data_IF_810059294601
#
_entry.id   IF_810059294601
#
_cell.length_a   1.000
_cell.length_b   1.000
_cell.length_c   1.000
_cell.angle_alpha   90.00
_cell.angle_beta   90.00
_cell.angle_gamma   90.00
#
_symmetry.space_group_name_H-M   'P 1'
#
loop_
_entity.id
_entity.type
_entity.pdbx_description
1 polymer ?
#
# COMPACT_ATOMS: atom_id res chain seq x y z
N UNK A 1 7.97 20.97 -2.49
CA UNK A 1 8.67 19.39 -3.12
C UNK A 1 8.84 20.14 -3.98
N UNK A 2 10.33 19.08 -4.14
CA UNK A 2 11.23 19.46 -5.49
C UNK A 2 11.10 19.38 -6.54
N UNK A 3 9.58 18.88 -7.16
CA UNK A 3 9.32 18.89 -8.33
C UNK A 3 8.35 20.15 -8.33
N UNK A 4 8.24 20.78 -7.57
CA UNK A 4 7.36 21.86 -8.37
C UNK A 4 7.22 22.81 -8.99
N UNK A 5 7.81 22.75 -10.11
CA UNK A 5 7.76 23.65 -11.39
C UNK A 5 7.37 22.36 -12.44
N UNK A 6 7.44 21.51 -12.61
CA UNK A 6 6.59 20.13 -13.56
C UNK A 6 5.49 19.71 -12.48
N UNK A 7 4.74 19.74 -11.31
CA UNK A 7 4.13 19.29 -10.90
C UNK A 7 3.29 20.29 -10.26
N UNK A 8 1.84 20.37 -10.55
CA UNK A 8 0.81 21.06 -9.49
C UNK A 8 -0.37 19.98 -8.65
N UNK A 9 -0.11 20.71 -7.54
CA UNK A 9 -1.38 19.95 -6.42
C UNK A 9 -2.31 20.33 -6.67
N UNK A 10 -3.17 19.74 -6.82
CA UNK A 10 -4.71 20.26 -6.94
C UNK A 10 -5.81 18.96 -5.67
N UNK A 11 -6.26 20.47 -5.22
CA UNK A 11 -7.53 19.53 -3.87
C UNK A 11 -8.71 18.79 -5.23
N UNK A 12 -9.08 17.89 -5.22
CA UNK A 12 -10.26 17.23 -5.64
C UNK A 12 -11.75 17.62 -5.13
N UNK A 13 -12.37 17.33 -5.79
CA UNK A 13 -14.32 18.55 -5.53
C UNK A 13 -14.91 17.18 -5.33
N UNK A 14 -14.62 16.27 -6.11
CA UNK A 14 -15.29 14.36 -5.58
C UNK A 14 -14.36 13.86 -5.47
N UNK A 15 -14.86 12.78 -4.88
CA UNK A 15 -14.68 11.76 -3.77
C UNK A 15 -13.32 10.52 -4.94
N UNK A 16 -12.98 10.28 -5.34
CA UNK A 16 -11.97 8.94 -5.93
C UNK A 16 -11.24 8.11 -5.05
N UNK A 17 -11.60 6.76 -6.02
CA UNK A 17 -10.66 5.50 -5.21
C UNK A 17 -9.17 6.06 -5.94
N UNK A 18 -8.10 5.77 -5.04
CA UNK A 18 -6.42 5.91 -5.58
C UNK A 18 -6.84 4.69 -6.51
N UNK A 19 -6.55 4.40 -7.77
CA UNK A 19 -5.77 2.79 -8.68
C UNK A 19 -4.18 3.21 -8.64
N UNK A 20 -3.37 2.19 -8.07
CA UNK A 20 -2.09 1.70 -8.04
C UNK A 20 -2.10 1.71 -9.36
N UNK A 21 -1.17 2.54 -10.56
CA UNK A 21 -1.00 2.37 -11.94
C UNK A 21 0.26 1.54 -12.07
N UNK A 22 0.46 0.69 -12.56
CA UNK A 22 2.08 0.10 -12.74
C UNK A 22 2.68 -1.33 -11.92
N UNK A 23 3.01 -0.80 -10.86
CA UNK A 23 3.95 -1.98 -10.29
C UNK A 23 3.25 -2.61 -9.17
N UNK A 24 3.12 -3.94 -9.47
CA UNK A 24 2.19 -4.41 -8.23
C UNK A 24 2.45 -4.74 -6.88
N UNK A 25 1.09 -4.62 -6.25
CA UNK A 25 1.15 -4.39 -4.54
C UNK A 25 3.29 -4.99 -3.92
N UNK A 26 3.45 -4.06 -3.31
CA UNK A 26 4.77 -4.64 -2.65
C UNK A 26 4.64 -5.95 -2.00
N UNK A 27 5.10 -6.51 -1.68
CA UNK A 27 5.44 -8.12 -0.86
C UNK A 27 5.47 -7.49 0.39
N UNK A 28 5.22 -8.07 1.61
CA UNK A 28 5.10 -8.09 2.67
C UNK A 28 6.35 -9.42 3.21
N UNK A 29 6.64 -10.20 2.97
CA UNK A 29 7.90 -11.02 3.09
C UNK A 29 9.50 -10.73 2.84
N UNK A 30 9.17 -9.43 1.91
CA UNK A 30 10.50 -8.83 1.40
C UNK A 30 11.14 -7.73 1.99
N UNK A 31 12.41 -7.82 2.90
CA UNK A 31 12.81 -6.84 3.52
C UNK A 31 12.59 -5.51 3.34
N UNK A 32 13.26 -5.47 2.36
CA UNK A 32 13.72 -4.53 1.15
C UNK A 32 12.26 -3.86 0.51
N UNK A 33 11.44 -4.51 1.13
CA UNK A 33 9.56 -3.67 0.06
C UNK A 33 8.95 -3.79 1.25
N UNK A 34 9.30 -3.69 2.65
CA UNK A 34 8.89 -3.37 4.23
C UNK A 34 8.45 -1.92 4.30
N UNK A 35 8.90 -0.76 3.53
CA UNK A 35 8.43 0.89 3.62
C UNK A 35 7.62 0.71 2.88
N UNK A 36 7.75 -0.03 1.13
CA UNK A 36 7.14 0.30 0.30
C UNK A 36 5.44 -0.48 0.58
N UNK A 37 5.39 -1.62 0.99
CA UNK A 37 4.66 -1.98 1.35
C UNK A 37 3.31 -0.75 2.37
N UNK A 38 4.56 -0.52 3.26
CA UNK A 38 3.48 0.07 4.37
C UNK A 38 3.31 1.43 3.46
N UNK A 39 3.46 2.12 2.82
CA UNK A 39 2.89 2.75 2.10
C UNK A 39 2.06 2.47 1.18
N UNK A 40 1.91 1.63 0.65
CA UNK A 40 0.78 1.17 -0.51
C UNK A 40 -0.59 0.52 0.65
N UNK A 41 -0.21 -0.30 1.69
CA UNK A 41 -1.15 -0.03 2.51
C UNK A 41 -1.95 0.86 3.26
N UNK A 42 -1.18 1.40 3.88
CA UNK A 42 -1.54 3.03 4.20
C UNK A 42 -2.34 3.71 3.41
N UNK A 43 -2.08 3.72 1.95
CA UNK A 43 -2.36 4.50 1.01
C UNK A 43 -3.82 4.16 0.97
N UNK A 44 -4.05 2.76 0.74
CA UNK A 44 -5.52 1.96 0.38
C UNK A 44 -6.26 2.17 1.33
N UNK A 45 -6.03 2.14 2.67
CA UNK A 45 -6.62 1.22 3.80
C UNK A 45 -6.82 2.54 4.84
N UNK A 46 -5.78 4.00 4.55
CA UNK A 46 -5.61 4.39 5.83
C UNK A 46 -6.96 5.96 5.34
N UNK A 47 -7.74 6.14 6.18
CA UNK A 47 -9.05 7.14 4.94
C UNK A 47 -8.38 8.59 5.08
N UNK A 48 -9.01 8.39 3.08
CA UNK A 48 -8.58 9.71 3.16
C UNK A 48 -9.37 11.38 3.71
N UNK A 49 -8.32 11.72 3.96
CA UNK A 49 -8.77 13.39 5.02
C UNK A 49 -8.22 14.08 3.22
N UNK A 50 -9.16 15.72 3.81
CA UNK A 50 -8.95 16.81 2.86
C UNK A 50 -8.25 17.89 3.83
N UNK A 51 -7.69 17.51 5.30
CA UNK A 51 -6.60 18.36 5.83
C UNK A 51 -5.72 17.82 5.39
N UNK A 52 -4.92 18.63 5.38
CA UNK A 52 -3.03 19.36 5.19
C UNK A 52 -2.58 18.09 6.26
N UNK A 53 -2.93 18.10 7.23
CA UNK A 53 -2.51 18.14 8.44
C UNK A 53 -2.53 15.96 8.69
N UNK A 54 -3.42 15.64 7.97
CA UNK A 54 -3.56 13.83 7.91
C UNK A 54 -2.51 13.25 7.19
N UNK A 55 -1.41 13.68 7.59
CA UNK A 55 -0.44 12.64 6.68
C UNK A 55 -0.86 11.18 6.71
N UNK A 56 -0.18 10.42 5.97
CA UNK A 56 -0.12 8.92 6.24
C UNK A 56 0.66 8.13 7.49
N UNK A 57 1.41 9.25 7.91
CA UNK A 57 1.88 8.90 9.05
C UNK A 57 2.67 10.30 9.59
N UNK A 58 2.72 10.36 11.21
CA UNK A 58 3.34 10.96 11.71
C UNK A 58 5.25 11.40 11.69
N UNK A 59 5.32 12.24 11.60
CA UNK A 59 6.63 12.33 11.11
C UNK A 59 8.05 11.44 12.15
N UNK A 60 7.44 11.77 12.86
CA UNK A 60 8.40 11.32 14.10
C UNK A 60 7.85 9.60 14.48
N UNK A 61 7.36 9.15 13.28
CA UNK A 61 7.01 7.44 13.26
C UNK A 61 7.33 6.99 12.38
N UNK A 62 8.21 5.41 12.19
CA UNK A 62 8.33 4.56 11.00
C UNK A 62 7.54 4.70 10.22
N UNK A 63 7.38 3.70 8.34
CA UNK A 63 6.08 3.20 7.83
C UNK A 63 5.50 2.20 8.68
N UNK A 64 6.68 1.36 9.06
CA UNK A 64 6.26 0.01 9.75
C UNK A 64 5.62 0.38 11.15
N UNK A 65 6.04 1.34 11.52
CA UNK A 65 5.08 1.41 12.92
C UNK A 65 3.33 2.08 12.52
N UNK A 66 4.03 2.91 11.55
CA UNK A 66 2.25 3.19 11.19
C UNK A 66 1.47 2.74 10.75
N UNK A 67 1.76 1.52 10.08
CA UNK A 67 1.16 0.44 9.66
C UNK A 67 0.81 -0.70 10.70
N UNK A 68 1.69 -1.06 11.27
CA UNK A 68 1.12 -1.61 12.97
C UNK A 68 -0.08 -1.04 13.50
N UNK A 69 -0.10 0.42 13.71
CA UNK A 69 -1.31 1.15 14.11
C UNK A 69 -2.27 1.27 13.51
N UNK A 70 -2.30 0.75 11.99
CA UNK A 70 -3.60 0.82 11.18
C UNK A 70 -4.08 -0.85 11.04
N UNK A 71 -3.24 -1.53 11.56
CA UNK A 71 -3.88 -3.17 11.13
C UNK A 71 -4.76 -3.15 12.22
N UNK A 72 -4.39 -2.61 13.72
CA UNK A 72 -4.73 -2.80 14.61
C UNK A 72 -5.82 -2.36 15.03
N UNK A 73 -6.43 -1.53 14.51
CA UNK A 73 -7.80 -0.78 14.43
C UNK A 73 -8.70 -1.07 12.98
N UNK A 74 -7.91 -1.45 11.88
CA UNK A 74 -8.62 -1.95 11.03
C UNK A 74 -10.13 -3.12 11.51
N UNK A 75 -11.46 -3.37 10.56
CA UNK A 75 -12.06 -4.32 10.80
C UNK A 75 -11.81 -5.50 10.25
N UNK A 76 -11.84 -6.74 10.63
CA UNK A 76 -11.64 -7.87 10.17
C UNK A 76 -11.58 -8.50 8.88
N UNK A 77 -12.39 -7.68 8.18
CA UNK A 77 -13.03 -8.18 6.51
C UNK A 77 -11.71 -6.94 6.04
N UNK A 78 -11.71 -6.08 6.36
CA UNK A 78 -10.08 -5.58 5.77
C UNK A 78 -8.81 -6.17 5.71
N UNK A 79 -8.56 -6.76 6.60
CA UNK A 79 -6.99 -6.98 7.36
C UNK A 79 -7.27 -8.35 6.16
N UNK A 80 -8.83 -9.02 5.98
CA UNK A 80 -8.45 -10.49 5.00
C UNK A 80 -8.37 -9.98 3.96
N UNK A 81 -8.67 -8.53 3.12
CA UNK A 81 -8.69 -8.42 2.24
C UNK A 81 -6.73 -8.21 1.92
N UNK A 82 -6.18 -7.19 3.07
CA UNK A 82 -4.64 -7.24 2.70
C UNK A 82 -4.05 -8.26 2.86
N UNK A 83 -4.82 -9.48 3.69
CA UNK A 83 -3.98 -11.00 3.57
C UNK A 83 -4.43 -11.51 1.92
N UNK A 84 -4.86 -11.22 1.31
CA UNK A 84 -5.67 -12.05 -0.55
C UNK A 84 -4.49 -11.61 -0.84
N UNK A 85 -4.05 -9.90 -0.78
CA UNK A 85 -2.79 -9.40 -1.58
C UNK A 85 -1.92 -10.18 -1.47
N UNK A 86 -1.47 -10.45 -0.46
CA UNK A 86 0.23 -11.56 -0.49
C UNK A 86 -0.34 -13.06 -1.00
N UNK A 87 -1.91 -13.64 -0.64
CA UNK A 87 -1.80 -14.56 -1.74
C UNK A 87 -1.96 -14.90 -2.67
N UNK A 88 -2.21 -14.00 -3.15
CA UNK A 88 -2.58 -13.27 -4.23
C UNK A 88 -0.65 -13.74 -5.37
N UNK A 89 0.10 -13.24 -4.35
CA UNK A 89 1.38 -13.51 -4.86
C UNK A 89 2.07 -14.57 -4.67
N UNK A 90 1.79 -15.69 -3.60
CA UNK A 90 2.57 -16.78 -3.30
C UNK A 90 1.39 -17.81 -4.44
N UNK A 91 -0.01 -17.50 -5.28
CA UNK A 91 -0.39 -18.30 -5.57
C UNK A 91 0.14 -18.14 -7.07
N UNK A 92 0.41 -16.53 -7.48
CA UNK A 92 1.38 -16.61 -9.41
C UNK A 92 2.41 -17.52 -8.78
N UNK A 93 3.76 -16.89 -8.02
CA UNK A 93 4.52 -17.91 -7.78
C UNK A 93 4.60 -19.38 -7.75
N UNK A 94 3.60 -19.92 -6.98
CA UNK A 94 3.65 -21.48 -7.52
C UNK A 94 3.34 -21.70 -8.56
N UNK A 95 2.23 -20.78 -9.47
CA UNK A 95 1.93 -21.39 -10.90
C UNK A 95 2.54 -20.77 -11.54
N UNK A 96 4.15 -19.88 -11.37
CA UNK A 96 4.79 -19.88 -12.19
C UNK A 96 6.30 -20.98 -12.41
N UNK A 97 6.48 -21.14 -10.93
CA UNK A 97 7.43 -22.79 -10.39
C UNK A 97 6.45 -24.04 -10.94
N UNK A 98 5.43 -24.21 -11.13
CA UNK A 98 4.71 -25.30 -11.93
C UNK A 98 5.38 -25.14 -13.25
N UNK A 99 4.95 -24.06 -13.75
CA UNK A 99 5.49 -23.89 -15.79
C UNK A 99 6.85 -24.07 -15.90
N UNK A 100 7.42 -23.67 -15.01
CA UNK A 100 9.00 -23.63 -15.20
C UNK A 100 9.44 -25.54 -15.09
N UNK A 101 8.62 -26.16 -14.47
CA UNK A 101 9.30 -27.63 -14.24
C UNK A 101 8.69 -28.70 -15.24
N UNK A 102 7.76 -28.08 -16.12
CA UNK A 102 7.33 -28.68 -17.54
C UNK A 102 7.89 -28.39 -18.59
N UNK A 103 8.97 -27.39 -18.38
CA UNK A 103 10.18 -27.27 -19.15
C UNK A 103 11.44 -27.76 -19.46
#
# INVERSE_FOLDING_TARGET
>A
HPQYTTHALRKRKVRHIPVLCGWPIPRRDLPDQADKYAVAILSLFRPWSHSAHASLKPENVSWSDALVQLLSKLPPHHLKVIDHMQEQWECKLAADDFSALRR
#
